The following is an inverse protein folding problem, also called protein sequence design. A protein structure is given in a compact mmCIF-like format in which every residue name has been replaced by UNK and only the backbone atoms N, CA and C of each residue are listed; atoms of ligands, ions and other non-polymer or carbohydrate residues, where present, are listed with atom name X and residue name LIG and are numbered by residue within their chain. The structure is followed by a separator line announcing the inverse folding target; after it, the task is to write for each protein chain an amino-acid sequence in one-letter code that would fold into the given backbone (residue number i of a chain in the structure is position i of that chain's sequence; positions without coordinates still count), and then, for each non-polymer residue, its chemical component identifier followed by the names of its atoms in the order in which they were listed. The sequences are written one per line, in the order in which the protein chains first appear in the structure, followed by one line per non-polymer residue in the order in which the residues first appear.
data_IF_585457472658
#
_entry.id   IF_585457472658
#
_cell.length_a   1.000
_cell.length_b   1.000
_cell.length_c   1.000
_cell.angle_alpha   90.00
_cell.angle_beta   90.00
_cell.angle_gamma   90.00
#
_symmetry.space_group_name_H-M   'P 1'
#
loop_
_entity.id
_entity.type
_entity.pdbx_description
1 polymer ?
#
# COMPACT_ATOMS: atom_id res chain seq x y z
N UNK A 1 10.98 -3.41 9.14
CA UNK A 1 9.79 -3.20 9.84
C UNK A 1 9.03 -2.46 9.66
N UNK A 2 7.56 -2.14 10.91
CA UNK A 2 6.45 -1.74 10.21
C UNK A 2 6.98 0.06 11.16
N UNK A 3 7.55 1.06 9.79
CA UNK A 3 7.44 2.18 10.61
C UNK A 3 6.63 2.89 11.73
N UNK A 4 5.45 2.77 11.23
CA UNK A 4 4.35 2.89 12.16
C UNK A 4 4.28 2.28 13.79
N UNK A 5 5.26 1.64 13.91
CA UNK A 5 5.52 1.05 15.28
C UNK A 5 6.26 1.70 16.52
N UNK A 6 6.93 2.03 15.43
CA UNK A 6 8.87 3.13 15.88
C UNK A 6 8.44 4.60 15.78
N UNK A 7 6.45 5.16 15.63
CA UNK A 7 5.95 6.35 15.26
C UNK A 7 6.77 7.32 15.74
N UNK A 8 7.17 7.85 17.25
CA UNK A 8 7.86 8.78 17.41
C UNK A 8 9.05 8.79 17.07
N UNK A 9 10.14 7.86 16.29
CA UNK A 9 11.39 8.03 16.29
C UNK A 9 11.05 8.40 15.12
N UNK A 10 10.14 7.42 14.37
CA UNK A 10 9.66 8.37 12.70
C UNK A 10 9.49 9.30 12.52
N UNK A 11 8.64 9.66 13.18
CA UNK A 11 8.21 11.34 13.00
C UNK A 11 9.32 12.46 13.50
N UNK A 12 9.79 12.26 13.99
CA UNK A 12 11.10 12.75 14.60
C UNK A 12 12.14 12.65 13.21
N UNK A 13 12.56 11.54 12.50
CA UNK A 13 13.54 11.10 11.92
C UNK A 13 12.77 12.31 10.44
N UNK A 14 11.55 12.33 10.18
CA UNK A 14 10.77 12.80 9.34
C UNK A 14 11.28 14.48 9.28
N UNK A 15 10.92 14.84 10.28
CA UNK A 15 10.93 16.45 10.69
C UNK A 15 12.12 16.84 10.95
N UNK A 16 13.10 15.85 11.33
CA UNK A 16 14.76 15.77 10.59
C UNK A 16 15.11 16.25 9.54
N UNK A 17 14.65 15.58 8.50
CA UNK A 17 14.84 15.38 6.82
C UNK A 17 14.71 16.61 6.57
N UNK A 18 13.22 17.12 6.91
CA UNK A 18 12.42 18.59 6.45
C UNK A 18 13.14 19.29 6.86
N UNK A 19 14.06 19.33 7.99
CA UNK A 19 14.62 20.83 8.40
C UNK A 19 15.61 21.41 7.50
N UNK A 20 15.84 22.81 7.14
CA UNK A 20 16.37 23.73 6.20
C UNK A 20 17.44 23.58 6.81
N UNK A 21 17.72 23.00 8.34
CA UNK A 21 19.55 23.29 8.99
C UNK A 21 19.89 21.74 8.37
N UNK A 22 19.57 20.70 7.77
CA UNK A 22 19.57 19.68 7.81
C UNK A 22 19.74 19.01 6.21
N UNK A 23 18.73 18.33 5.89
CA UNK A 23 18.21 17.87 4.80
C UNK A 23 17.80 18.77 3.59
N UNK A 24 16.39 19.30 4.12
CA UNK A 24 15.82 20.39 3.85
C UNK A 24 14.96 19.68 2.92
N UNK A 25 14.54 18.60 2.76
CA UNK A 25 13.60 17.53 1.62
C UNK A 25 11.91 18.04 2.27
N UNK A 26 11.03 18.36 1.29
CA UNK A 26 9.90 18.68 1.28
C UNK A 26 9.17 17.24 2.36
N UNK A 27 8.08 16.90 2.54
CA UNK A 27 7.31 16.27 3.14
C UNK A 27 6.87 15.96 1.95
N UNK A 28 6.11 16.53 0.47
CA UNK A 28 5.62 16.02 -0.36
C UNK A 28 6.79 15.11 -1.22
N UNK A 29 8.04 15.04 -0.78
CA UNK A 29 8.90 14.03 -1.65
C UNK A 29 9.61 12.94 -0.18
N UNK A 30 8.41 13.08 0.33
CA UNK A 30 8.71 11.65 1.56
C UNK A 30 7.29 10.77 1.13
N UNK A 31 7.61 9.42 1.20
CA UNK A 31 6.41 8.29 1.48
C UNK A 31 6.75 7.91 2.75
N UNK A 32 5.61 7.07 3.37
CA UNK A 32 5.69 6.18 4.67
C UNK A 32 4.95 4.72 3.78
N UNK A 33 5.93 3.86 3.65
CA UNK A 33 4.97 2.39 3.55
C UNK A 33 4.75 1.74 4.81
N UNK A 34 3.34 1.75 4.87
CA UNK A 34 2.50 1.03 6.14
C UNK A 34 2.02 -0.62 6.03
N UNK A 35 2.01 -1.35 6.78
CA UNK A 35 1.23 -2.52 6.87
C UNK A 35 0.06 -2.06 7.16
N UNK A 36 -0.39 -1.29 7.59
CA UNK A 36 -1.64 -1.11 8.12
C UNK A 36 -1.74 -0.67 9.88
N UNK A 37 -0.65 0.00 10.44
CA UNK A 37 -1.45 -0.41 11.76
C UNK A 37 -2.01 1.12 12.29
N UNK A 38 -3.31 1.11 12.16
CA UNK A 38 -4.32 1.24 12.72
C UNK A 38 -4.52 2.86 12.92
N UNK A 39 -3.91 2.66 14.64
CA UNK A 39 -4.31 4.10 15.71
C UNK A 39 -2.95 5.05 15.07
N UNK A 40 -1.45 4.25 14.58
CA UNK A 40 -0.86 5.17 14.20
C UNK A 40 -1.02 5.83 12.50
N UNK A 41 -1.72 5.00 11.78
CA UNK A 41 -2.21 6.26 10.64
C UNK A 41 -3.15 7.00 10.79
N UNK A 42 -4.17 7.05 11.73
CA UNK A 42 -4.64 7.96 12.63
C UNK A 42 -3.74 9.14 13.07
N UNK A 43 -2.95 8.60 13.82
CA UNK A 43 -2.25 9.66 14.98
C UNK A 43 -1.50 11.08 13.46
N UNK A 44 -0.78 9.56 12.41
CA UNK A 44 -0.12 10.60 11.78
C UNK A 44 -0.72 11.98 10.71
N UNK A 45 -2.57 10.87 10.27
CA UNK A 45 -3.02 12.03 9.56
C UNK A 45 -3.38 13.60 10.46
N UNK A 46 -3.02 13.36 12.05
CA UNK A 46 -3.24 14.68 12.22
C UNK A 46 -2.47 15.37 12.71
N UNK A 47 -1.52 14.93 12.13
CA UNK A 47 -0.29 16.02 12.66
C UNK A 47 -0.08 16.67 10.89
N UNK A 48 -1.10 16.50 10.07
CA UNK A 48 -1.01 17.57 8.72
C UNK A 48 -0.09 17.54 8.36
N UNK A 49 1.05 16.64 8.17
CA UNK A 49 1.97 16.88 7.27
C UNK A 49 1.86 16.20 5.44
N UNK A 50 2.02 16.91 4.93
CA UNK A 50 1.98 16.44 3.35
C UNK A 50 2.67 15.41 2.88
N UNK A 51 2.37 14.24 3.91
CA UNK A 51 3.49 12.85 3.57
C UNK A 51 2.72 11.70 2.26
N UNK A 52 3.09 11.44 1.33
CA UNK A 52 2.49 10.33 0.90
C UNK A 52 2.69 8.95 1.57
N UNK A 53 1.86 8.25 1.74
CA UNK A 53 1.14 7.02 2.59
C UNK A 53 1.22 6.22 1.57
N UNK A 54 2.28 4.99 1.83
CA UNK A 54 1.78 3.92 0.51
C UNK A 54 1.41 2.98 1.57
N UNK A 55 -0.16 1.84 1.29
CA UNK A 55 -0.42 0.85 1.94
C UNK A 55 0.30 -0.45 1.42
N UNK A 56 0.56 -0.96 1.90
CA UNK A 56 1.06 -2.66 1.74
C UNK A 56 -0.39 -3.58 1.96
N UNK A 57 -0.79 -3.20 0.58
CA UNK A 57 -2.42 -4.58 0.98
C UNK A 57 -2.03 -5.30 0.26
N UNK A 58 -1.83 -6.38 -0.50
CA UNK A 58 -1.25 -7.58 -1.34
C UNK A 58 -2.53 -8.60 -1.21
N UNK A 59 -3.22 -8.23 -0.54
CA UNK A 59 -4.82 -9.23 -0.59
C UNK A 59 -6.30 -8.07 -0.38
N UNK A 60 -7.04 -9.01 -1.04
CA UNK A 60 -8.51 -8.13 -1.11
C UNK A 60 -9.55 -8.24 0.07
N UNK A 61 -9.15 -9.93 0.90
CA UNK A 61 -9.78 -10.30 1.93
C UNK A 61 -8.57 -10.24 3.49
N UNK A 62 -9.18 -10.45 4.35
CA UNK A 62 -8.65 -10.44 5.40
C UNK A 62 -7.98 -12.10 5.29
N UNK A 63 -8.82 -13.07 4.84
CA UNK A 63 -7.90 -14.44 4.99
C UNK A 63 -6.57 -14.97 4.00
N UNK A 64 -6.90 -13.95 3.11
CA UNK A 64 -5.49 -13.78 1.94
C UNK A 64 -5.01 -12.91 2.64
N UNK A 65 -5.04 -12.00 2.84
CA UNK A 65 -4.16 -10.85 3.68
C UNK A 65 -3.26 -11.99 5.11
N UNK A 66 -3.69 -12.32 5.62
CA UNK A 66 -3.26 -12.82 6.89
C UNK A 66 -2.11 -14.41 6.04
N UNK A 67 -2.58 -14.95 5.34
CA UNK A 67 -1.61 -15.75 4.59
C UNK A 67 -0.30 -14.81 4.45
N UNK A 68 0.25 -13.57 3.77
CA UNK A 68 0.99 -13.77 2.88
C UNK A 68 1.41 -12.36 3.71
N UNK A 69 0.73 -12.03 4.59
CA UNK A 69 1.16 -10.59 5.93
C UNK A 69 0.70 -10.73 7.04
N UNK A 70 1.35 -12.22 7.92
CA UNK A 70 0.54 -12.40 9.24
C UNK A 70 0.95 -11.65 10.33
N UNK A 71 2.32 -10.76 10.39
CA UNK A 71 2.19 -9.58 11.54
C UNK A 71 1.30 -8.18 11.14
N UNK A 72 1.04 -7.87 9.42
CA UNK A 72 0.54 -6.59 9.01
C UNK A 72 -1.51 -7.32 9.42
N UNK A 73 -1.79 -8.41 9.63
CA UNK A 73 -3.03 -8.39 9.62
C UNK A 73 -3.83 -8.30 11.16
N UNK A 74 -2.75 -7.55 11.92
CA UNK A 74 -3.44 -7.24 13.27
C UNK A 74 -4.86 -6.74 13.06
N UNK A 75 -5.19 -6.10 12.31
CA UNK A 75 -6.18 -5.47 12.23
C UNK A 75 -6.91 -5.94 10.64
N UNK A 76 -8.20 -5.48 10.63
CA UNK A 76 -9.23 -6.05 9.55
C UNK A 76 -9.17 -5.20 8.79
N UNK A 77 -9.24 -5.28 7.45
CA UNK A 77 -8.69 -4.71 6.12
C UNK A 77 -9.63 -3.99 5.86
N UNK A 78 -10.87 -3.34 5.97
CA UNK A 78 -11.99 -2.60 6.63
C UNK A 78 -11.69 -1.77 7.34
N UNK A 79 -11.04 -1.81 8.54
CA UNK A 79 -10.34 -1.17 9.60
C UNK A 79 -9.37 0.00 9.19
N UNK A 80 -8.54 -0.58 8.19
CA UNK A 80 -7.62 -0.35 7.44
C UNK A 80 -7.73 0.49 6.85
N UNK A 81 -8.37 0.24 5.60
CA UNK A 81 -9.18 1.58 4.98
C UNK A 81 -9.29 3.14 5.59
N UNK A 82 -10.24 2.39 6.33
CA UNK A 82 -10.75 3.55 6.95
C UNK A 82 -10.13 4.19 7.54
N UNK A 83 -9.00 3.85 7.93
CA UNK A 83 -7.72 4.89 8.50
C UNK A 83 -7.48 5.09 7.26
N UNK A 84 -6.53 4.86 6.24
CA UNK A 84 -6.36 5.13 4.59
C UNK A 84 -7.20 6.00 4.29
N UNK A 85 -8.24 5.97 4.64
CA UNK A 85 -9.69 6.95 3.95
C UNK A 85 -9.29 8.16 4.73
N UNK A 86 -9.42 8.15 6.30
CA UNK A 86 -9.28 9.59 7.17
C UNK A 86 -7.68 10.18 6.53
N UNK A 87 -6.89 9.77 6.36
CA UNK A 87 -5.63 9.94 6.07
C UNK A 87 -5.68 10.70 4.97
N UNK A 88 -6.24 10.19 3.44
CA UNK A 88 -6.19 10.95 2.20
C UNK A 88 -7.57 12.38 2.71
N UNK A 89 -8.42 11.95 3.55
CA UNK A 89 -9.32 13.10 3.65
C UNK A 89 -9.01 14.12 4.47
N UNK A 90 -7.92 14.35 5.30
CA UNK A 90 -7.03 15.35 6.36
C UNK A 90 -6.05 15.40 5.33
N UNK A 91 -4.84 14.95 4.27
CA UNK A 91 -3.92 15.34 3.92
C UNK A 91 -3.56 15.87 2.42
N UNK A 92 -5.24 15.25 1.78
CA UNK A 92 -5.18 15.53 0.65
C UNK A 92 -4.32 15.34 -0.52
N UNK A 93 -3.38 14.15 0.27
CA UNK A 93 -2.14 13.25 -1.07
C UNK A 93 -2.71 12.21 -1.26
N UNK A 94 -2.10 11.38 -2.18
CA UNK A 94 -2.65 10.48 -3.11
C UNK A 94 -2.08 9.21 -2.54
N UNK A 95 -3.16 8.42 -2.19
CA UNK A 95 -2.83 7.15 -1.27
C UNK A 95 -2.00 5.98 -2.86
N UNK A 96 -1.36 5.72 -2.31
CA UNK A 96 -0.20 4.13 -3.09
C UNK A 96 -0.72 3.21 -2.40
N UNK A 97 -1.21 1.77 -3.26
CA UNK A 97 -1.61 0.59 -2.88
C UNK A 97 -0.53 -0.21 -3.51
N UNK A 98 0.25 -0.89 -2.39
CA UNK A 98 1.22 -1.66 -2.82
C UNK A 98 0.72 -3.18 -3.23
N UNK A 99 0.81 -3.55 -4.21
CA UNK A 99 -0.01 -5.41 -4.09
C UNK A 99 0.81 -6.30 -5.17
N UNK A 100 1.52 -6.86 -3.96
CA UNK A 100 2.37 -8.49 -4.65
C UNK A 100 1.84 -9.08 -5.36
N UNK A 101 2.22 -9.84 -6.39
CA UNK A 101 1.35 -10.79 -7.29
C UNK A 101 2.19 -12.05 -7.10
N UNK A 102 1.46 -12.71 -6.58
CA UNK A 102 1.95 -14.16 -6.17
C UNK A 102 1.04 -15.17 -7.17
N UNK A 103 1.48 -16.33 -7.40
CA UNK A 103 0.85 -17.01 -8.31
C UNK A 103 0.02 -18.19 -8.09
N UNK A 104 -1.20 -18.33 -8.10
CA UNK A 104 -2.29 -18.87 -7.17
C UNK A 104 -2.51 -18.71 -5.98
N UNK A 105 -2.19 -17.63 -5.63
CA UNK A 105 -2.63 -17.03 -4.29
C UNK A 105 -3.14 -15.69 -4.40
N UNK A 106 -3.07 -15.32 -4.69
CA UNK A 106 -3.86 -13.35 -4.91
C UNK A 106 -3.82 -12.60 -6.05
N UNK A 107 -4.32 -13.47 -7.64
CA UNK A 107 -4.52 -13.02 -8.64
C UNK A 107 -5.62 -13.70 -9.63
N UNK A 108 -6.48 -14.11 -8.49
CA UNK A 108 -7.24 -14.04 -9.62
C UNK A 108 -7.89 -13.25 -10.19
N UNK A 109 -8.99 -13.07 -11.09
CA UNK A 109 -10.53 -12.27 -11.88
C UNK A 109 -11.07 -11.46 -10.92
N UNK A 110 -11.53 -12.47 -9.91
CA UNK A 110 -12.33 -11.60 -8.75
C UNK A 110 -11.55 -10.71 -7.69
N UNK A 111 -10.40 -11.14 -7.57
CA UNK A 111 -9.36 -10.28 -6.83
C UNK A 111 -8.96 -8.92 -7.86
N UNK A 112 -8.52 -9.37 -8.86
CA UNK A 112 -8.60 -7.83 -9.85
C UNK A 112 -10.04 -6.98 -9.62
N UNK A 113 -10.66 -7.65 -9.87
CA UNK A 113 -11.73 -7.21 -9.52
C UNK A 113 -12.28 -6.15 -8.88
N UNK A 114 -11.90 -6.99 -7.04
CA UNK A 114 -11.78 -6.30 -5.95
C UNK A 114 -10.89 -5.43 -5.77
N UNK A 115 -9.47 -5.26 -6.00
CA UNK A 115 -8.70 -4.33 -5.88
C UNK A 115 -9.33 -2.83 -6.41
N UNK A 116 -9.92 -3.38 -8.12
CA UNK A 116 -10.60 -2.14 -8.45
C UNK A 116 -11.31 -1.60 -8.07
N UNK A 117 -12.49 -2.38 -7.37
CA UNK A 117 -13.30 -1.49 -6.16
C UNK A 117 -12.77 -0.64 -5.20
N UNK A 118 -11.70 -1.11 -4.89
CA UNK A 118 -10.62 -0.33 -3.94
C UNK A 118 -10.17 0.64 -3.89
N UNK A 119 -9.27 0.52 -5.13
CA UNK A 119 -9.05 1.63 -5.55
C UNK A 119 -10.33 2.75 -6.32
N UNK A 120 -10.89 2.49 -6.60
CA UNK A 120 -12.26 3.17 -6.90
C UNK A 120 -12.30 4.27 -5.81
N UNK A 121 -12.54 3.82 -4.29
CA UNK A 121 -13.11 4.38 -3.40
C UNK A 121 -12.31 5.47 -3.30
N UNK A 122 -10.30 5.70 -3.82
CA UNK A 122 -9.81 6.92 -3.56
C UNK A 122 -9.20 7.62 -4.09
N UNK A 123 -9.62 8.93 -4.42
CA UNK A 123 -9.26 9.75 -5.87
C UNK A 123 -8.27 9.60 -6.24
N UNK A 124 -7.65 9.58 -7.24
CA UNK A 124 -6.39 9.85 -7.70
C UNK A 124 -5.15 8.74 -7.45
N UNK A 125 -5.34 7.73 -6.94
CA UNK A 125 -4.89 6.43 -5.87
C UNK A 125 -3.87 5.79 -7.06
N UNK A 126 -2.70 5.51 -6.55
CA UNK A 126 -1.84 4.66 -7.83
C UNK A 126 -1.77 3.17 -7.19
N UNK A 127 -2.24 2.11 -7.93
CA UNK A 127 -2.14 0.76 -7.65
C UNK A 127 -0.62 0.45 -7.99
N UNK A 128 0.45 0.13 -7.72
CA UNK A 128 2.09 -0.72 -7.84
C UNK A 128 1.92 -2.02 -7.56
N UNK A 129 1.63 -3.00 -8.54
CA UNK A 129 1.57 -4.38 -9.03
C UNK A 129 3.38 -5.12 -8.90
N UNK A 130 3.95 -5.74 -7.87
CA UNK A 130 5.18 -5.58 -7.54
C UNK A 130 4.80 -7.22 -7.87
N UNK A 131 5.39 -8.17 -8.82
CA UNK A 131 5.78 -9.23 -9.00
C UNK A 131 6.52 -9.81 -8.05
N UNK A 132 6.06 -11.09 -7.35
CA UNK A 132 7.29 -11.85 -6.27
C UNK A 132 8.58 -12.10 -6.87
N UNK A 133 9.65 -11.86 -6.31
CA UNK A 133 11.09 -12.75 -6.81
C UNK A 133 10.54 -13.91 -6.14
N UNK A 134 10.61 -15.01 -7.36
CA UNK A 134 10.18 -16.62 -6.93
C UNK A 134 11.17 -16.75 -6.04
N UNK A 135 10.94 -17.90 -5.03
CA UNK A 135 11.62 -18.56 -4.06
C UNK A 135 10.88 -19.82 -4.07
N UNK A 136 12.09 -21.02 -4.41
CA UNK A 136 11.37 -22.15 -4.86
C UNK A 136 11.19 -23.28 -3.33
N UNK A 137 12.49 -22.31 -2.14
CA UNK A 137 12.16 -22.84 -0.70
C UNK A 137 10.84 -22.56 0.02
N UNK A 138 10.01 -21.36 -0.09
CA UNK A 138 8.90 -21.39 0.17
C UNK A 138 7.69 -21.13 -0.83
N UNK A 139 8.27 -22.05 -1.88
CA UNK A 139 7.03 -22.15 -2.52
C UNK A 139 5.58 -20.73 -3.29
N UNK A 140 6.93 -19.76 -3.82
CA UNK A 140 6.19 -18.87 -4.40
C UNK A 140 6.81 -18.65 -5.28
N UNK A 141 5.38 -18.52 -6.03
CA UNK A 141 6.12 -18.25 -8.37
C UNK A 141 5.81 -16.92 -8.42
N UNK A 142 6.21 -15.92 -8.89
CA UNK A 142 5.63 -15.19 -10.44
C UNK A 142 4.47 -15.38 -10.95
N UNK A 143 3.46 -14.88 -11.70
CA UNK A 143 2.18 -15.36 -12.26
C UNK A 143 3.33 -15.09 -13.82
N UNK A 144 2.47 -15.96 -14.62
CA UNK A 144 2.79 -15.55 -16.22
C UNK A 144 2.32 -14.08 -16.42
N UNK A 145 3.83 -13.09 -17.56
CA UNK A 145 3.07 -12.12 -17.75
C UNK A 145 2.07 -11.86 -18.77
N UNK A 146 1.26 -12.72 -19.43
CA UNK A 146 -0.03 -12.68 -19.80
C UNK A 146 -1.20 -12.61 -18.68
N UNK A 147 -0.81 -13.56 -17.41
CA UNK A 147 -1.98 -13.28 -16.60
C UNK A 147 -1.99 -11.91 -15.87
N UNK A 148 -0.32 -11.41 -15.91
CA UNK A 148 -0.54 -10.19 -14.75
C UNK A 148 -0.62 -8.57 -15.63
N UNK A 149 -0.86 -9.02 -16.84
CA UNK A 149 -1.50 -7.90 -17.46
C UNK A 149 -3.15 -7.98 -18.06
N UNK A 150 -3.48 -9.19 -17.63
CA UNK A 150 -4.72 -9.28 -17.41
C UNK A 150 -5.42 -8.64 -16.30
N UNK A 151 -4.39 -8.94 -14.94
CA UNK A 151 -5.27 -8.57 -13.61
C UNK A 151 -4.86 -7.13 -13.78
N UNK A 152 -3.94 -6.49 -14.44
CA UNK A 152 -3.56 -4.91 -14.36
C UNK A 152 -4.48 -3.95 -15.18
N UNK A 153 -4.78 -5.08 -16.33
CA UNK A 153 -5.89 -4.47 -17.54
C UNK A 153 -7.75 -4.07 -16.06
N UNK A 154 -8.06 -5.31 -15.94
CA UNK A 154 -8.91 -5.34 -15.44
C UNK A 154 -9.28 -4.43 -13.83
N UNK A 155 -8.25 -4.48 -13.43
CA UNK A 155 -8.20 -2.92 -12.12
C UNK A 155 -7.89 -1.88 -13.14
N UNK A 156 -7.56 -1.41 -14.09
CA UNK A 156 -7.50 -0.21 -14.42
C UNK A 156 -8.60 0.43 -15.18
N UNK A 157 -9.63 -0.82 -15.79
CA UNK A 157 -11.02 -0.40 -15.54
C UNK A 157 -11.57 0.11 -14.84
N UNK A 158 -11.46 0.09 -13.73
CA UNK A 158 -12.16 0.89 -12.73
C UNK A 158 -11.50 2.74 -12.55
N UNK A 159 -10.92 2.21 -13.68
CA UNK A 159 -10.38 4.28 -13.57
C UNK A 159 -8.97 4.59 -12.93
N UNK A 160 -8.49 3.35 -12.53
CA UNK A 160 -7.55 3.41 -10.87
C UNK A 160 -6.18 3.52 -12.06
N UNK A 161 -5.89 4.61 -11.67
CA UNK A 161 -3.91 4.01 -12.29
C UNK A 161 -3.20 2.70 -11.33
N UNK A 162 -2.54 2.00 -12.43
CA UNK A 162 -2.15 1.01 -12.13
C UNK A 162 -0.75 0.32 -12.86
N UNK A 163 0.04 0.19 -12.19
CA UNK A 163 1.56 0.15 -12.56
C UNK A 163 1.97 -1.28 -12.21
N UNK A 164 2.70 -2.35 -13.22
CA UNK A 164 3.77 -3.44 -13.00
C UNK A 164 4.70 -2.97 -12.39
N UNK A 165 5.58 -2.80 -11.21
CA UNK A 165 7.12 -2.67 -11.45
C UNK A 165 8.13 -4.07 -12.36
N UNK A 166 9.01 -2.64 -12.87
CA UNK A 166 10.15 -3.73 -13.48
C UNK A 166 10.93 -4.27 -12.81
N UNK A 167 11.53 -5.48 -13.18
CA UNK A 167 12.79 -5.97 -12.42
C UNK A 167 13.71 -4.95 -12.52
#
# INVERSE_FOLDING_TARGET
GEPLQNYDNVLQALKLIHDPMTFDISYRKMTISTCGWVPNIYKLADEDLPITLALSLHATTDETRRKIMPVGSRYKLDEVLDAVKYYYEKTQRRITFEYILIDSINVSLEEAHELGNIGKAFPNCHVNLIPVNGNEHINLYKPSSKHMNIFKDIVASYGVSVTIRKE
#
